data_IF_332509124399
#
_entry.id   IF_332509124399
#
_cell.length_a   1.000
_cell.length_b   1.000
_cell.length_c   1.000
_cell.angle_alpha   90.00
_cell.angle_beta   90.00
_cell.angle_gamma   90.00
#
_symmetry.space_group_name_H-M   'P 1'
#
loop_
_entity.id
_entity.type
_entity.pdbx_description
1 polymer ?
#
# COMPACT_ATOMS: atom_id res chain seq x y z
N UNK A 1 7.37 15.01 -18.14
CA UNK A 1 6.80 13.79 -17.56
C UNK A 1 5.56 13.61 -16.30
N UNK A 2 4.54 13.00 -16.38
CA UNK A 2 3.66 13.03 -15.16
C UNK A 2 4.18 13.24 -14.17
N UNK A 3 4.03 13.88 -13.43
CA UNK A 3 4.81 14.20 -11.84
C UNK A 3 3.98 13.04 -10.96
N UNK A 4 4.88 12.30 -10.21
CA UNK A 4 4.70 11.34 -9.42
C UNK A 4 4.18 11.89 -7.97
N UNK A 5 2.85 11.11 -7.85
CA UNK A 5 2.15 11.15 -6.92
C UNK A 5 3.45 11.06 -5.09
N UNK A 6 3.35 11.98 -4.44
CA UNK A 6 3.63 12.05 -3.40
C UNK A 6 3.06 11.77 -2.22
N UNK A 7 1.72 11.60 -2.17
CA UNK A 7 0.97 11.28 -1.13
C UNK A 7 -0.63 11.32 -1.55
N UNK A 8 -1.35 11.06 -0.49
CA UNK A 8 -2.79 11.09 -0.38
C UNK A 8 -3.62 11.26 0.92
N UNK A 9 -4.62 12.40 1.27
CA UNK A 9 -4.90 12.32 2.69
C UNK A 9 -6.23 12.12 3.08
N UNK A 10 -6.26 10.66 3.16
CA UNK A 10 -7.74 9.90 3.34
C UNK A 10 -8.23 10.93 4.51
N UNK A 11 -7.85 12.00 5.18
CA UNK A 11 -8.94 12.54 6.39
C UNK A 11 -9.76 13.56 5.67
N UNK A 12 -9.49 14.60 4.97
CA UNK A 12 -9.43 15.08 4.00
C UNK A 12 -10.03 15.48 2.90
N UNK A 13 -9.64 14.12 1.50
CA UNK A 13 -9.47 14.19 0.31
C UNK A 13 -11.16 13.00 -0.17
N UNK A 14 -11.74 13.40 -0.58
CA UNK A 14 -13.06 12.46 -1.64
C UNK A 14 -12.73 11.95 -2.15
N UNK A 15 -13.66 10.89 -2.40
CA UNK A 15 -13.14 9.82 -3.28
C UNK A 15 -13.25 9.61 -4.85
N UNK A 16 -13.63 10.91 -5.23
CA UNK A 16 -13.10 11.46 -6.81
C UNK A 16 -11.45 11.30 -6.57
N UNK A 17 -10.88 12.37 -5.47
CA UNK A 17 -10.05 12.46 -5.73
C UNK A 17 -8.97 11.53 -5.67
N UNK A 18 -9.62 10.54 -4.63
CA UNK A 18 -9.00 9.15 -4.56
C UNK A 18 -8.74 8.38 -5.91
N UNK A 19 -10.13 8.49 -6.61
CA UNK A 19 -9.46 7.84 -7.93
C UNK A 19 -8.37 8.53 -8.87
N UNK A 20 -8.64 9.71 -8.85
CA UNK A 20 -7.39 10.90 -9.84
C UNK A 20 -6.26 10.14 -9.14
N UNK A 21 -5.66 10.03 -7.45
CA UNK A 21 -4.90 9.81 -6.90
C UNK A 21 -4.58 7.91 -7.17
N UNK A 22 -4.95 6.95 -7.46
CA UNK A 22 -5.23 6.23 -8.20
C UNK A 22 -4.66 5.83 -9.64
N UNK A 23 -4.93 6.83 -10.70
CA UNK A 23 -4.59 7.14 -11.99
C UNK A 23 -3.65 7.57 -12.46
N UNK A 24 -3.63 8.84 -11.60
CA UNK A 24 -1.77 9.24 -11.52
C UNK A 24 -0.52 8.08 -11.13
N UNK A 25 -1.14 7.62 -10.32
CA UNK A 25 -0.23 6.54 -9.44
C UNK A 25 -0.05 5.07 -10.68
N UNK A 26 -1.26 5.02 -11.44
CA UNK A 26 -0.68 3.88 -12.76
C UNK A 26 -0.34 4.41 -13.69
N UNK A 27 -0.70 5.62 -14.30
CA UNK A 27 0.18 6.34 -15.35
C UNK A 27 1.88 6.18 -14.68
N UNK A 28 2.12 6.81 -13.40
CA UNK A 28 3.61 7.08 -13.49
C UNK A 28 4.32 5.59 -12.92
N UNK A 29 3.92 4.75 -12.49
CA UNK A 29 4.27 3.61 -13.07
C UNK A 29 4.69 2.64 -13.39
N UNK A 30 3.76 3.12 -14.87
CA UNK A 30 3.88 2.52 -16.12
C UNK A 30 4.92 2.90 -17.11
N UNK A 31 5.35 4.49 -16.98
CA UNK A 31 5.85 5.15 -17.97
C UNK A 31 4.87 4.63 -19.11
N UNK A 32 3.89 3.96 -19.90
CA UNK A 32 4.01 4.00 -20.86
C UNK A 32 4.22 2.84 -21.25
N UNK A 33 4.39 2.11 -20.67
CA UNK A 33 5.28 0.45 -21.08
C UNK A 33 3.21 0.27 -21.28
N UNK A 34 3.46 -1.06 -22.48
CA UNK A 34 2.25 -1.22 -23.09
C UNK A 34 2.87 -2.69 -23.15
N UNK A 35 2.03 -3.78 -23.04
CA UNK A 35 2.02 -4.94 -22.98
C UNK A 35 1.02 -5.04 -24.62
N UNK A 36 1.66 -5.34 -25.70
CA UNK A 36 1.19 -5.40 -26.78
C UNK A 36 0.84 -6.99 -27.31
N UNK A 37 -0.40 -7.52 -27.02
CA UNK A 37 -0.19 -8.71 -27.55
C UNK A 37 -0.14 -9.66 -28.77
N UNK A 38 0.57 -10.48 -28.94
CA UNK A 38 1.56 -10.99 -30.02
C UNK A 38 0.42 -12.03 -30.54
N UNK A 39 -0.89 -12.49 -30.27
CA UNK A 39 -1.83 -12.98 -30.57
C UNK A 39 -3.32 -12.23 -30.96
N UNK A 40 -3.46 -12.44 -32.12
CA UNK A 40 -4.95 -12.01 -32.89
C UNK A 40 -6.35 -11.85 -31.89
N UNK A 41 -6.07 -12.91 -30.93
CA UNK A 41 -7.18 -13.21 -30.33
C UNK A 41 -7.75 -11.90 -29.01
N UNK A 42 -6.00 -10.93 -28.40
CA UNK A 42 -5.97 -10.20 -27.65
C UNK A 42 -5.65 -9.04 -28.07
N UNK A 43 -6.59 -7.97 -27.81
CA UNK A 43 -6.38 -6.87 -28.43
C UNK A 43 -6.45 -5.42 -27.56
N UNK A 44 -6.15 -5.76 -26.30
CA UNK A 44 -6.22 -5.26 -25.09
C UNK A 44 -5.00 -5.24 -24.95
N UNK A 45 -4.42 -3.91 -24.91
CA UNK A 45 -2.91 -2.70 -24.64
C UNK A 45 -3.26 -3.09 -23.25
N UNK A 46 -2.39 -3.49 -22.60
CA UNK A 46 -2.53 -3.00 -20.62
C UNK A 46 -1.24 -2.63 -20.43
N UNK A 47 -1.52 -1.60 -19.46
CA UNK A 47 -0.30 -0.78 -18.92
C UNK A 47 0.58 -2.15 -17.71
N UNK A 48 1.53 -1.99 -18.10
CA UNK A 48 2.81 -2.90 -17.37
C UNK A 48 3.99 -1.95 -16.53
N UNK A 49 4.47 -2.86 -15.38
CA UNK A 49 4.90 -2.07 -14.48
C UNK A 49 6.38 -2.63 -15.00
N UNK A 50 7.76 -2.04 -14.63
CA UNK A 50 8.87 -2.63 -14.98
C UNK A 50 9.14 -4.10 -15.07
N UNK A 51 9.99 -4.37 -15.52
CA UNK A 51 10.06 -6.25 -15.11
C UNK A 51 11.43 -6.11 -13.36
N UNK A 52 10.41 -7.11 -13.11
CA UNK A 52 11.65 -7.65 -11.89
C UNK A 52 12.91 -7.94 -12.20
N UNK A 53 13.69 -7.34 -11.59
CA UNK A 53 15.57 -7.78 -11.22
C UNK A 53 15.40 -8.36 -9.84
N UNK A 54 15.92 -9.46 -9.88
CA UNK A 54 16.24 -10.24 -8.90
C UNK A 54 18.06 -10.51 -8.91
N UNK A 55 18.49 -9.71 -9.81
CA UNK A 55 20.15 -9.93 -9.86
C UNK A 55 21.09 -8.65 -9.32
N UNK A 56 19.97 -7.61 -8.95
CA UNK A 56 20.47 -6.02 -7.88
C UNK A 56 20.19 -6.73 -6.36
N UNK A 57 21.04 -6.19 -5.67
CA UNK A 57 20.66 -6.14 -4.25
C UNK A 57 19.54 -5.46 -3.91
N UNK A 58 18.93 -6.21 -2.62
CA UNK A 58 17.38 -5.66 -2.49
C UNK A 58 17.55 -3.76 -1.76
N UNK A 59 18.31 -3.31 -1.62
CA UNK A 59 18.72 -1.92 -1.59
C UNK A 59 18.49 -1.44 -2.42
N UNK A 60 19.03 -1.66 -3.55
CA UNK A 60 19.40 -1.19 -5.33
C UNK A 60 17.83 -1.76 -5.92
N UNK A 61 16.91 -2.17 -5.61
CA UNK A 61 16.01 -2.09 -6.08
C UNK A 61 14.76 -1.40 -6.49
N UNK A 62 14.30 -0.54 -7.35
CA UNK A 62 13.82 0.86 -7.29
C UNK A 62 12.68 1.03 -6.10
N UNK A 63 12.62 1.81 -5.61
CA UNK A 63 11.31 2.18 -4.45
C UNK A 63 10.89 3.50 -4.97
N UNK A 64 9.26 3.53 -4.63
CA UNK A 64 8.70 4.99 -4.22
C UNK A 64 8.23 5.18 -2.83
N UNK A 65 7.90 6.21 -2.19
CA UNK A 65 7.39 6.86 -0.89
C UNK A 65 5.94 7.28 -1.19
N UNK A 66 4.56 7.07 -0.54
CA UNK A 66 3.90 8.04 -0.26
C UNK A 66 3.57 8.33 1.00
N UNK A 67 3.16 9.78 1.34
CA UNK A 67 3.43 10.18 2.42
C UNK A 67 1.76 10.29 2.39
N UNK A 68 1.04 9.59 3.95
CA UNK A 68 0.08 8.73 3.70
C UNK A 68 -0.76 9.26 4.84
N UNK A 69 -2.03 10.46 4.85
CA UNK A 69 -2.20 11.10 5.86
C UNK A 69 -3.93 10.53 6.04
N UNK A 70 -4.17 10.67 7.68
CA UNK A 70 -5.04 10.59 8.36
C UNK A 70 -5.41 11.14 9.38
N UNK A 71 -6.16 10.80 10.27
CA UNK A 71 -6.99 12.26 11.00
C UNK A 71 -6.32 12.48 11.68
N UNK A 72 -6.65 14.23 12.45
CA UNK A 72 -6.03 14.99 13.12
C UNK A 72 -4.15 15.51 12.85
N UNK A 73 -4.01 14.93 11.33
CA UNK A 73 -2.09 15.61 11.34
C UNK A 73 -2.25 14.27 11.11
N UNK A 74 -2.34 13.20 11.58
CA UNK A 74 -1.16 11.61 11.53
C UNK A 74 -0.80 11.25 10.49
N UNK A 75 0.49 11.31 10.10
CA UNK A 75 0.70 10.61 8.62
C UNK A 75 1.95 9.23 9.21
N UNK A 76 2.29 8.98 7.58
CA UNK A 76 3.26 7.85 7.89
C UNK A 76 3.60 7.70 6.28
N UNK A 77 4.82 7.42 5.83
CA UNK A 77 5.47 7.90 4.52
C UNK A 77 5.35 6.09 4.85
N UNK A 78 4.89 5.79 3.39
CA UNK A 78 4.93 3.89 3.03
C UNK A 78 6.07 4.16 1.79
N UNK A 79 6.52 2.93 2.19
CA UNK A 79 7.39 2.54 0.26
C UNK A 79 7.23 1.15 -0.07
N UNK A 80 6.92 1.22 -1.06
CA UNK A 80 6.74 0.18 -2.30
C UNK A 80 7.58 -0.18 -3.51
N UNK A 81 7.79 -1.68 -3.67
CA UNK A 81 8.79 -1.82 -4.99
C UNK A 81 7.92 -1.18 -6.42
N UNK A 82 8.93 -0.40 -6.78
CA UNK A 82 8.38 0.01 -8.07
C UNK A 82 7.97 -1.13 -9.34
N UNK A 83 8.34 -2.51 -9.35
CA UNK A 83 8.21 -3.86 -10.11
C UNK A 83 7.23 -4.19 -9.90
N UNK A 84 6.53 -4.26 -8.53
CA UNK A 84 5.43 -5.36 -8.19
C UNK A 84 4.21 -4.68 -7.31
N UNK A 85 4.71 -3.21 -6.79
CA UNK A 85 3.87 -2.75 -5.85
C UNK A 85 3.82 -3.48 -4.63
N UNK A 86 4.50 -4.08 -4.41
CA UNK A 86 4.66 -4.74 -2.64
C UNK A 86 5.34 -3.64 -1.83
N UNK A 87 4.35 -3.50 -0.67
CA UNK A 87 4.89 -2.52 0.37
C UNK A 87 6.00 -3.39 0.97
N UNK A 88 6.94 -2.16 1.37
CA UNK A 88 7.98 -3.04 1.46
C UNK A 88 8.12 -2.58 3.41
N UNK A 89 7.56 -1.20 3.63
CA UNK A 89 7.58 -0.94 4.85
C UNK A 89 6.87 0.52 4.77
N UNK A 90 7.09 0.99 6.31
CA UNK A 90 6.36 2.48 6.80
C UNK A 90 7.47 3.02 7.38
N UNK A 91 7.09 4.68 7.59
CA UNK A 91 8.04 5.24 8.39
C UNK A 91 6.96 6.04 9.33
N UNK A 92 6.90 6.05 10.57
CA UNK A 92 6.14 6.92 11.70
C UNK A 92 7.37 7.82 12.23
N UNK A 93 6.62 8.92 12.56
CA UNK A 93 7.46 10.03 13.91
C UNK A 93 6.86 9.79 14.63
N UNK A 94 7.42 9.74 16.05
CA UNK A 94 7.27 9.70 17.06
C UNK A 94 7.96 10.83 17.71
N UNK A 95 7.51 12.17 18.72
CA UNK A 95 8.37 12.99 19.44
C UNK A 95 9.59 13.58 18.54
N UNK A 96 9.64 13.54 17.17
CA UNK A 96 10.50 14.31 16.38
C UNK A 96 11.47 13.06 15.74
N UNK A 97 11.40 12.20 16.20
CA UNK A 97 12.14 10.60 16.01
C UNK A 97 11.59 9.86 14.86
N UNK A 98 11.87 9.97 14.00
CA UNK A 98 11.83 9.23 12.54
C UNK A 98 12.04 7.31 12.51
N UNK A 99 11.23 6.56 12.35
CA UNK A 99 11.68 5.18 12.59
C UNK A 99 10.92 4.48 11.32
N UNK A 100 11.87 3.60 10.58
CA UNK A 100 11.25 3.23 9.38
C UNK A 100 11.33 1.07 10.22
N UNK A 101 9.98 1.07 9.79
CA UNK A 101 9.72 -0.49 9.78
C UNK A 101 9.43 -1.53 8.44
N UNK A 102 9.93 -2.83 8.57
CA UNK A 102 10.23 -3.32 7.37
C UNK A 102 9.45 -4.56 7.49
N UNK A 103 8.69 -5.16 6.55
CA UNK A 103 8.20 -6.16 6.47
C UNK A 103 8.83 -7.13 5.32
N UNK A 104 9.40 -8.37 7.39
CA UNK A 104 10.21 -8.88 6.52
C UNK A 104 10.63 -10.16 8.08
N UNK A 105 11.42 -11.01 8.03
CA UNK A 105 11.80 -11.67 9.15
C UNK A 105 13.34 -11.66 9.69
N UNK A 106 14.00 -11.91 10.60
CA UNK A 106 15.37 -11.77 10.38
C UNK A 106 15.69 -13.15 9.75
N UNK A 107 17.17 -12.64 9.29
CA UNK A 107 17.76 -13.12 8.05
C UNK A 107 17.38 -13.57 6.56
N UNK A 108 16.37 -12.74 6.55
CA UNK A 108 15.83 -11.83 5.13
C UNK A 108 16.68 -10.76 4.41
N UNK A 109 16.42 -10.60 3.28
CA UNK A 109 17.26 -9.38 2.40
C UNK A 109 16.43 -8.05 3.20
N UNK A 110 16.65 -7.20 3.23
CA UNK A 110 16.49 -5.85 3.86
C UNK A 110 16.60 -4.96 2.95
N UNK A 111 15.54 -4.28 2.41
CA UNK A 111 15.34 -3.50 1.56
C UNK A 111 15.37 -2.12 1.97
N UNK A 112 15.19 -1.48 3.25
CA UNK A 112 15.32 -0.28 4.16
C UNK A 112 16.39 -0.22 4.83
N UNK A 113 17.30 0.21 4.49
CA UNK A 113 18.80 0.96 5.54
C UNK A 113 17.99 1.02 6.29
N UNK A 114 18.96 0.56 7.79
CA UNK A 114 18.75 0.83 9.13
C UNK A 114 16.87 1.33 9.70
N UNK A 115 15.89 -0.17 8.77
CA UNK A 115 14.78 -0.14 9.44
C UNK A 115 15.07 -1.21 10.49
N UNK A 116 13.62 -1.04 11.29
CA UNK A 116 13.24 -2.35 12.09
C UNK A 116 12.78 -3.25 11.32
N UNK A 117 12.62 -4.51 11.85
CA UNK A 117 12.08 -5.69 10.95
C UNK A 117 11.01 -6.17 11.90
N UNK A 118 9.17 -6.29 11.11
CA UNK A 118 8.51 -6.47 11.95
C UNK A 118 8.05 -8.17 12.28
N UNK A 119 8.80 -8.57 11.62
CA UNK A 119 9.31 -10.18 11.83
C UNK A 119 7.96 -10.81 11.61
N UNK A 120 7.24 -10.70 10.11
CA UNK A 120 6.16 -11.15 9.24
C UNK A 120 6.39 -10.09 7.70
N UNK A 121 6.27 -10.79 6.83
CA UNK A 121 6.03 -10.48 5.96
C UNK A 121 4.91 -9.68 4.81
N UNK A 122 4.64 -9.03 4.14
CA UNK A 122 3.46 -8.33 3.57
C UNK A 122 2.27 -9.47 2.84
N UNK A 123 2.74 -10.91 2.48
CA UNK A 123 1.57 -11.59 2.19
C UNK A 123 0.35 -11.93 2.93
N UNK A 124 -0.79 -12.01 2.50
CA UNK A 124 -1.89 -11.79 3.18
C UNK A 124 -2.38 -13.03 4.10
N UNK A 125 -1.37 -14.05 3.83
CA UNK A 125 -1.32 -15.23 4.90
C UNK A 125 -0.43 -14.95 5.98
N UNK A 126 1.01 -14.19 6.24
CA UNK A 126 1.59 -13.66 7.29
C UNK A 126 0.91 -12.37 7.56
N UNK A 127 0.45 -11.67 7.04
CA UNK A 127 -0.59 -10.65 7.95
C UNK A 127 -1.71 -11.36 8.49
N UNK A 128 -2.38 -12.67 7.81
CA UNK A 128 -3.55 -12.88 9.10
C UNK A 128 -2.93 -13.61 10.25
N UNK A 129 -1.75 -14.48 9.96
CA UNK A 129 -0.81 -15.17 10.86
C UNK A 129 -0.37 -13.70 12.07
N UNK A 130 -0.22 -12.87 11.84
CA UNK A 130 0.44 -11.84 13.27
C UNK A 130 -0.89 -11.12 12.95
N UNK A 131 -2.07 -11.84 12.90
CA UNK A 131 -3.46 -11.21 13.30
C UNK A 131 -4.28 -10.27 12.99
N UNK A 132 -4.01 -10.16 11.41
CA UNK A 132 -5.05 -9.26 10.53
C UNK A 132 -6.12 -10.18 10.21
N UNK A 133 -7.39 -9.60 10.06
CA UNK A 133 -8.44 -10.15 9.85
C UNK A 133 -7.96 -10.79 8.35
N UNK A 134 -9.50 -12.34 8.20
CA UNK A 134 -9.07 -12.38 6.82
C UNK A 134 -9.46 -11.58 5.65
N UNK A 135 -9.06 -11.69 4.24
CA UNK A 135 -9.21 -10.14 3.58
C UNK A 135 -10.47 -10.01 3.14
N UNK A 136 -11.37 -10.86 3.30
CA UNK A 136 -12.54 -10.18 2.90
C UNK A 136 -13.26 -9.75 4.32
N UNK A 137 -12.64 -9.44 5.61
CA UNK A 137 -13.16 -8.42 6.44
C UNK A 137 -12.15 -7.45 6.91
N UNK A 138 -11.83 -7.45 5.22
CA UNK A 138 -10.76 -5.90 5.29
C UNK A 138 -11.57 -4.74 5.28
N UNK A 139 -11.52 -3.47 6.40
CA UNK A 139 -12.49 -2.50 6.47
C UNK A 139 -11.54 -1.18 5.25
N UNK A 140 -12.49 -0.91 4.63
CA UNK A 140 -12.07 0.29 3.51
C UNK A 140 -12.74 1.46 3.73
N UNK A 141 -13.47 2.10 4.03
CA UNK A 141 -14.11 2.91 3.99
C UNK A 141 -13.26 4.02 4.19
N UNK A 142 -13.01 5.32 4.20
CA UNK A 142 -12.39 6.54 4.77
C UNK A 142 -12.08 6.58 5.92
N UNK A 143 -12.98 6.19 7.22
CA UNK A 143 -13.02 6.29 8.33
C UNK A 143 -12.01 5.13 8.97
N UNK A 144 -12.21 3.92 8.41
CA UNK A 144 -11.39 3.11 8.56
C UNK A 144 -9.78 2.83 7.76
N UNK A 145 -9.73 3.38 6.81
CA UNK A 145 -8.64 3.68 6.40
C UNK A 145 -7.66 4.93 7.05
N UNK A 146 -8.64 5.80 7.93
CA UNK A 146 -8.04 6.93 8.77
C UNK A 146 -7.35 6.17 10.35
N UNK A 147 -8.37 5.42 10.57
CA UNK A 147 -8.15 4.50 11.53
C UNK A 147 -6.64 3.84 11.21
N UNK A 148 -6.75 3.27 10.18
CA UNK A 148 -5.63 2.50 10.17
C UNK A 148 -4.24 3.25 9.61
N UNK A 149 -4.24 3.92 9.39
CA UNK A 149 -3.20 5.28 9.57
C UNK A 149 -2.58 5.85 10.97
N UNK A 150 -3.55 6.06 11.71
CA UNK A 150 -3.63 6.40 12.79
C UNK A 150 -2.92 5.27 13.98
N UNK A 151 -3.22 4.47 13.31
CA UNK A 151 -2.85 3.18 14.64
C UNK A 151 -0.96 2.60 13.98
N UNK A 152 -0.79 3.20 12.79
CA UNK A 152 0.59 2.84 11.98
C UNK A 152 1.41 4.21 12.83
N UNK A 153 0.82 5.40 13.08
CA UNK A 153 1.52 6.67 13.02
C UNK A 153 1.63 6.65 14.59
N UNK A 154 0.65 5.91 15.88
CA UNK A 154 0.79 6.12 17.24
C UNK A 154 1.24 4.62 17.43
N UNK A 155 0.88 3.59 16.97
CA UNK A 155 1.24 2.38 17.98
C UNK A 155 2.37 1.76 17.78
N UNK A 156 3.37 1.15 19.07
CA UNK A 156 4.73 0.69 18.70
C UNK A 156 4.11 -0.63 18.06
N UNK A 157 4.57 -1.47 17.19
CA UNK A 157 5.09 -2.77 16.54
C UNK A 157 5.32 -3.78 17.43
N UNK A 158 6.12 -3.06 18.67
CA UNK A 158 6.39 -4.25 19.65
C UNK A 158 5.27 -4.88 20.18
N UNK A 159 3.92 -3.95 20.70
CA UNK A 159 2.86 -4.29 21.34
C UNK A 159 1.89 -3.78 20.76
N UNK A 160 1.68 -3.45 19.51
CA UNK A 160 0.52 -3.47 18.51
C UNK A 160 -0.05 -4.94 17.85
N UNK A 161 -0.50 -5.30 18.94
CA UNK A 161 -0.56 -7.09 18.06
C UNK A 161 -1.27 -7.02 17.35
N UNK A 162 -2.35 -6.68 16.20
CA UNK A 162 -3.90 -7.10 15.48
C UNK A 162 -3.48 -6.28 15.08
N UNK A 163 -3.54 -4.81 15.42
CA UNK A 163 -4.02 -3.43 14.98
C UNK A 163 -2.65 -3.00 13.57
N UNK A 164 -1.67 -3.46 13.77
CA UNK A 164 -0.63 -2.91 13.00
C UNK A 164 -0.52 -3.81 11.74
N UNK A 165 -0.50 -5.21 12.06
CA UNK A 165 -0.91 -6.11 10.64
C UNK A 165 -2.25 -5.48 9.87
N UNK A 166 -3.53 -5.65 10.83
CA UNK A 166 -4.41 -5.09 10.29
C UNK A 166 -4.30 -3.58 9.08
N UNK A 167 -3.47 -2.98 9.92
CA UNK A 167 -3.44 -1.18 9.32
C UNK A 167 -2.42 -1.47 8.20
N UNK A 168 -1.69 -2.72 8.12
CA UNK A 168 -1.25 -2.64 6.72
C UNK A 168 -1.42 -3.09 5.73
N UNK A 169 -2.31 -4.08 6.28
CA UNK A 169 -3.19 -5.29 5.05
C UNK A 169 -4.03 -4.07 4.32
N UNK A 170 -5.23 -3.24 5.20
CA UNK A 170 -5.68 -2.13 4.52
C UNK A 170 -5.06 -1.34 3.50
N UNK A 171 -3.67 -0.76 3.81
CA UNK A 171 -3.05 0.13 3.24
C UNK A 171 -2.77 -0.83 1.54
N UNK A 172 -2.27 -2.20 1.88
CA UNK A 172 -1.94 -2.88 0.58
C UNK A 172 -3.04 -2.94 -0.35
N UNK A 173 -4.16 -3.10 0.37
CA UNK A 173 -5.61 -2.87 -0.37
C UNK A 173 -5.72 -1.86 -1.29
N UNK A 174 -5.75 -0.36 -0.31
CA UNK A 174 -6.09 0.31 -0.93
C UNK A 174 -5.45 1.27 -1.85
N UNK A 175 -3.95 0.60 -1.63
CA UNK A 175 -2.95 1.44 -2.58
C UNK A 175 -2.44 0.28 -3.70
N UNK A 176 -1.83 -0.62 -3.34
CA UNK A 176 -1.01 -1.73 -4.14
C UNK A 176 -2.59 -2.54 -4.77
N UNK A 177 -3.31 -3.38 -4.29
CA UNK A 177 -4.43 -3.85 -4.70
C UNK A 177 -5.51 -2.72 -5.94
N UNK A 178 -6.21 -1.58 -5.47
CA UNK A 178 -6.51 -0.12 -5.75
C UNK A 178 -5.55 -0.16 -7.57
N UNK A 179 -4.21 0.12 -7.37
CA UNK A 179 -3.63 0.17 -8.27
C UNK A 179 -3.54 -1.08 -9.16
N UNK A 180 -3.51 -1.94 -9.00
CA UNK A 180 -3.62 -3.21 -9.68
C UNK A 180 -5.23 -3.81 -10.39
N UNK A 181 -6.06 -3.38 -9.68
CA UNK A 181 -7.46 -3.54 -10.55
C UNK A 181 -8.34 -2.97 -10.31
N UNK A 182 -9.10 -1.99 -10.77
CA UNK A 182 -10.04 -0.86 -11.22
C UNK A 182 -11.18 -1.39 -10.38
N UNK A 183 -11.74 -2.83 -10.10
CA UNK A 183 -12.64 -3.23 -9.61
C UNK A 183 -12.63 -3.09 -8.01
N UNK A 184 -11.39 -2.93 -7.55
CA UNK A 184 -11.05 -3.07 -5.92
C UNK A 184 -11.26 -1.75 -5.90
N UNK A 185 -10.31 -0.39 -6.67
CA UNK A 185 -10.97 0.62 -6.67
C UNK A 185 -12.21 1.25 -6.86
N UNK A 186 -12.63 0.70 -7.18
CA UNK A 186 -14.36 0.87 -7.80
C UNK A 186 -14.89 1.00 -6.44
N UNK A 187 -14.80 -0.65 -5.43
CA UNK A 187 -15.38 -0.80 -4.58
C UNK A 187 -15.12 -0.17 -3.59
N UNK A 188 -13.61 0.55 -3.35
CA UNK A 188 -13.33 1.38 -2.37
C UNK A 188 -13.96 2.75 -2.03
N UNK A 189 -14.69 3.27 -3.54
CA UNK A 189 -15.45 4.40 -3.79
C UNK A 189 -17.02 4.15 -3.26
N UNK A 190 -17.49 3.14 -3.64
CA UNK A 190 -18.53 2.39 -3.36
C UNK A 190 -18.70 2.61 -1.24
N UNK A 191 -17.72 2.13 -0.97
CA UNK A 191 -17.47 2.17 0.63
C UNK A 191 -17.17 3.47 1.02
N UNK A 192 -17.11 4.28 0.62
CA UNK A 192 -16.07 5.17 0.79
C UNK A 192 -16.14 6.28 2.30
N UNK A 193 -18.06 6.42 2.04
CA UNK A 193 -18.51 6.70 3.16
C UNK A 193 -19.57 5.22 4.07
N UNK A 194 -19.50 4.65 3.92
CA UNK A 194 -19.81 3.27 4.34
C UNK A 194 -19.22 3.08 5.59
N UNK A 195 -19.66 3.30 6.77
CA UNK A 195 -18.91 3.13 8.25
C UNK A 195 -18.79 1.49 8.49
N UNK A 196 -19.68 0.70 7.49
CA UNK A 196 -19.42 -0.66 7.74
C UNK A 196 -18.81 -1.36 6.78
N UNK A 197 -18.20 -0.51 5.67
CA UNK A 197 -17.81 -1.32 3.96
C UNK A 197 -16.28 -2.18 4.72
N UNK A 198 -16.83 -3.29 4.45
CA UNK A 198 -16.33 -4.56 4.01
C UNK A 198 -15.44 -4.74 2.69
N UNK A 199 -14.15 -5.51 2.32
CA UNK A 199 -13.81 -6.00 0.90
C UNK A 199 -14.72 -7.12 0.82
N UNK A 200 -15.97 -6.34 -0.29
CA UNK A 200 -17.19 -7.56 -0.61
C UNK A 200 -16.39 -8.21 -1.98
N UNK A 201 -16.23 -8.88 -1.43
CA UNK A 201 -15.12 -10.29 -2.42
C UNK A 201 -16.77 -11.18 -3.01
N UNK A 202 -18.03 -10.88 -2.81
CA UNK A 202 -18.81 -11.99 -3.47
C UNK A 202 -20.01 -11.96 -4.80
#
# INVERSE_FOLDING_TARGET
MADFPTGFDFANEFQDEYQEFIDKLRIALTQNRLCIPTSSDHTRVVPMLAPQDNSVAPTAIPTFDLAIQGPGGLAVNVRFRRDNLYLIGYQRTVDGVSTWYELGREGEPQFIENSTRLGYCGSYRALDQAGAPSLDGTLISSMNIGGAIANLAKIDPATGSALIPSAIQTLIVVISEATRLRRITASIIDAWYDNTGTLGLG
#
